data_IF_054199658848
#
_entry.id   IF_054199658848
#
_cell.length_a   1.000
_cell.length_b   1.000
_cell.length_c   1.000
_cell.angle_alpha   90.00
_cell.angle_beta   90.00
_cell.angle_gamma   90.00
#
_symmetry.space_group_name_H-M   'P 1'
#
loop_
_entity.id
_entity.type
_entity.pdbx_description
1 polymer ?
#
# COMPACT_ATOMS: atom_id res chain seq x y z
N UNK A 1 -0.09 -1.58 -15.89
CA UNK A 1 -0.56 -2.13 -14.11
C UNK A 1 -1.88 -2.07 -13.64
N UNK A 2 -2.32 -3.06 -12.99
CA UNK A 2 -3.97 -2.83 -12.26
C UNK A 2 -3.42 -2.67 -11.26
N UNK A 3 -4.23 -1.75 -10.45
CA UNK A 3 -3.93 -1.06 -9.04
C UNK A 3 -5.96 -0.86 -8.86
N UNK A 4 -5.66 -0.91 -7.16
CA UNK A 4 -6.86 -0.81 -6.53
C UNK A 4 -6.73 0.05 -4.99
N UNK A 5 -7.16 1.05 -4.94
CA UNK A 5 -7.40 2.55 -3.95
C UNK A 5 -8.43 2.35 -2.95
N UNK A 6 -7.88 2.08 -1.55
CA UNK A 6 -8.52 2.12 -0.28
C UNK A 6 -8.30 2.90 0.46
N UNK A 7 -9.05 4.05 0.45
CA UNK A 7 -8.98 4.87 1.48
C UNK A 7 -10.44 6.05 2.05
N UNK A 8 -10.50 5.87 3.33
CA UNK A 8 -12.01 6.63 3.97
C UNK A 8 -11.99 8.18 2.71
N UNK A 9 -11.21 8.48 2.45
CA UNK A 9 -11.18 10.06 2.14
C UNK A 9 -11.36 9.93 0.50
N UNK A 10 -12.32 10.47 -0.03
CA UNK A 10 -12.64 9.97 -1.52
C UNK A 10 -11.71 11.37 -1.95
N UNK A 11 -11.52 12.40 -1.32
CA UNK A 11 -10.22 13.18 -2.19
C UNK A 11 -9.31 12.77 -2.50
N UNK A 12 -8.85 12.06 -1.36
CA UNK A 12 -7.14 11.28 -2.05
C UNK A 12 -7.62 10.13 -3.23
N UNK A 13 -8.55 9.58 -3.08
CA UNK A 13 -8.95 8.68 -3.95
C UNK A 13 -8.74 8.97 -5.02
N UNK A 14 -9.83 10.42 -5.11
CA UNK A 14 -10.00 10.42 -6.49
C UNK A 14 -8.54 11.29 -7.02
N UNK A 15 -7.89 11.80 -6.40
CA UNK A 15 -6.99 12.77 -6.47
C UNK A 15 -5.80 11.85 -7.04
N UNK A 16 -5.58 10.58 -6.48
CA UNK A 16 -4.17 9.41 -7.11
C UNK A 16 -5.16 8.70 -7.54
N UNK A 17 -6.41 8.52 -8.26
CA UNK A 17 -6.62 7.91 -9.51
C UNK A 17 -6.44 8.98 -10.55
N UNK A 18 -6.56 10.09 -10.36
CA UNK A 18 -6.25 10.69 -11.91
C UNK A 18 -4.70 10.84 -12.34
N UNK A 19 -4.12 10.97 -10.94
CA UNK A 19 -2.47 10.90 -11.18
C UNK A 19 -1.98 9.73 -11.70
N UNK A 20 -2.51 8.43 -11.58
CA UNK A 20 -2.08 7.23 -11.30
C UNK A 20 -2.67 7.03 -12.99
N UNK A 21 -3.83 7.35 -13.63
CA UNK A 21 -4.03 7.20 -14.86
C UNK A 21 -3.59 8.03 -15.83
N UNK A 22 -3.29 9.29 -15.22
CA UNK A 22 -2.73 10.28 -16.26
C UNK A 22 -1.11 9.60 -16.93
N UNK A 23 -0.40 8.60 -16.10
CA UNK A 23 0.85 8.35 -16.64
C UNK A 23 0.82 6.82 -17.87
N UNK A 24 -0.98 6.89 -18.28
CA UNK A 24 -0.62 5.76 -18.90
C UNK A 24 -0.63 4.46 -18.80
N UNK A 25 -0.23 4.26 -17.81
CA UNK A 25 0.55 2.83 -17.27
C UNK A 25 -0.08 2.04 -16.59
N UNK A 26 -0.89 2.57 -15.73
CA UNK A 26 -1.81 2.52 -14.55
C UNK A 26 -3.09 2.75 -14.57
N UNK A 27 -4.09 1.56 -14.50
CA UNK A 27 -5.32 0.95 -14.42
C UNK A 27 -6.03 0.84 -13.29
N UNK A 28 -6.89 2.10 -12.82
CA UNK A 28 -7.32 2.21 -11.40
C UNK A 28 -8.42 1.06 -11.73
N UNK A 29 -8.67 -0.01 -10.68
CA UNK A 29 -9.85 -0.94 -11.07
C UNK A 29 -10.99 -0.95 -10.70
N UNK A 30 -10.40 -0.72 -9.41
CA UNK A 30 -11.82 -0.26 -8.29
C UNK A 30 -11.32 1.07 -7.26
N UNK A 31 -12.08 1.90 -6.84
CA UNK A 31 -11.61 2.60 -5.40
C UNK A 31 -12.79 1.91 -4.15
N UNK A 32 -12.41 1.74 -3.06
CA UNK A 32 -13.50 1.84 -1.94
C UNK A 32 -13.10 2.29 -0.69
N UNK A 33 -13.74 2.45 0.21
CA UNK A 33 -13.90 3.05 1.66
C UNK A 33 -13.48 2.34 3.01
N UNK A 34 -13.33 1.32 2.71
CA UNK A 34 -13.32 0.48 4.01
C UNK A 34 -12.39 -0.67 3.86
N UNK A 35 -11.84 -1.66 4.66
CA UNK A 35 -11.29 -2.72 4.97
C UNK A 35 -11.64 -4.23 4.17
N UNK A 36 -13.31 -4.04 4.87
CA UNK A 36 -14.37 -4.96 4.30
C UNK A 36 -14.63 -4.84 2.36
N UNK A 37 -14.30 -3.90 1.85
CA UNK A 37 -14.00 -4.05 0.25
C UNK A 37 -13.17 -3.70 0.12
N UNK A 38 -11.84 -3.42 0.78
CA UNK A 38 -10.47 -3.88 0.14
C UNK A 38 -10.63 -5.64 0.13
N UNK A 39 -11.11 -5.79 1.12
CA UNK A 39 -10.98 -7.52 0.91
C UNK A 39 -11.94 -7.92 -0.33
N UNK A 40 -12.59 -7.66 -0.55
CA UNK A 40 -14.24 -8.11 -1.48
C UNK A 40 -13.65 -7.49 -2.81
N UNK A 41 -12.97 -6.33 -2.84
CA UNK A 41 -12.44 -5.94 -4.55
C UNK A 41 -11.17 -6.96 -4.64
N UNK A 42 -10.25 -7.04 -3.87
CA UNK A 42 -9.13 -7.74 -3.94
C UNK A 42 -9.87 -9.22 -4.50
N UNK A 43 -10.90 -9.66 -3.77
CA UNK A 43 -11.01 -11.16 -4.09
C UNK A 43 -11.43 -11.13 -6.00
N UNK A 44 -12.65 -10.44 -5.49
CA UNK A 44 -12.76 -10.13 -6.99
C UNK A 44 -11.53 -9.57 -8.38
N UNK A 45 -11.03 -8.48 -7.85
CA UNK A 45 -10.09 -8.07 -9.45
C UNK A 45 -8.87 -8.71 -9.64
N UNK A 46 -8.50 -9.12 -7.89
CA UNK A 46 -6.91 -9.86 -7.97
C UNK A 46 -6.00 -8.88 -8.59
N UNK A 47 -5.82 -7.65 -8.10
CA UNK A 47 -5.09 -6.27 -9.15
C UNK A 47 -3.44 -6.94 -8.88
N UNK A 48 -2.36 -6.03 -9.32
CA UNK A 48 -1.22 -6.59 -9.41
C UNK A 48 -0.29 -5.72 -7.86
N UNK A 49 -1.46 -4.64 -7.65
CA UNK A 49 -0.69 -4.01 -6.56
C UNK A 49 -2.36 -3.70 -6.24
N UNK A 50 -2.30 -3.67 -4.24
CA UNK A 50 -3.26 -3.02 -3.82
C UNK A 50 -2.68 -1.86 -3.22
N UNK A 51 -3.23 -0.94 -2.99
CA UNK A 51 -2.72 0.75 -2.04
C UNK A 51 -3.92 0.62 -0.93
N UNK A 52 -3.40 0.36 0.01
CA UNK A 52 -4.44 0.35 1.36
C UNK A 52 -4.06 1.01 2.40
N UNK A 53 -4.66 2.16 2.84
CA UNK A 53 -5.10 3.11 3.78
C UNK A 53 -4.87 2.38 4.97
N UNK A 54 -4.00 2.65 5.97
CA UNK A 54 -3.29 2.32 6.99
C UNK A 54 -4.72 2.58 8.25
N UNK A 55 -5.43 3.63 8.39
CA UNK A 55 -6.32 4.32 9.56
C UNK A 55 -7.44 4.44 8.46
N UNK A 56 -8.17 3.97 9.00
CA UNK A 56 -9.74 4.13 8.53
C UNK A 56 -11.13 4.64 9.84
N UNK A 57 -11.91 4.52 9.70
CA UNK A 57 -12.87 4.63 11.02
C UNK A 57 -13.22 3.46 11.61
N UNK A 58 -13.59 2.89 10.12
CA UNK A 58 -14.25 1.39 10.74
C UNK A 58 -13.41 0.16 10.61
N UNK A 59 -12.34 0.47 11.10
CA UNK A 59 -11.37 -0.93 11.15
C UNK A 59 -10.28 -0.24 10.52
N UNK A 60 -8.81 -1.18 10.78
CA UNK A 60 -7.61 -1.08 10.48
C UNK A 60 -7.49 -1.65 9.33
N UNK A 61 -7.16 -0.38 8.12
CA UNK A 61 -6.52 -1.21 7.01
C UNK A 61 -5.38 -2.56 7.36
N UNK A 62 -4.88 -2.23 8.08
CA UNK A 62 -3.64 -3.54 8.92
C UNK A 62 -4.31 -5.14 8.76
N UNK A 63 -5.97 -4.54 9.39
CA UNK A 63 -6.54 -6.08 9.64
C UNK A 63 -7.24 -6.35 8.35
N UNK A 64 -7.24 -5.88 7.18
CA UNK A 64 -7.96 -5.91 5.97
C UNK A 64 -6.55 -6.71 5.20
N UNK A 65 -5.26 -5.94 5.25
CA UNK A 65 -4.25 -6.65 4.43
C UNK A 65 -3.68 -7.91 5.39
N UNK A 66 -3.96 -8.01 6.33
CA UNK A 66 -3.62 -9.51 7.08
C UNK A 66 -4.75 -10.66 6.67
N UNK A 67 -5.96 -9.76 6.48
CA UNK A 67 -7.04 -11.08 6.27
C UNK A 67 -6.06 -11.73 4.39
N UNK A 68 -6.00 -10.33 3.66
CA UNK A 68 -5.89 -10.89 2.22
C UNK A 68 -4.43 -11.68 2.03
N UNK A 69 -3.89 -11.31 2.84
CA UNK A 69 -2.45 -11.86 3.18
C UNK A 69 -2.38 -13.51 3.43
N UNK A 70 -2.91 -13.89 4.22
CA UNK A 70 -3.44 -15.07 4.86
C UNK A 70 -4.36 -16.09 3.60
N UNK A 71 -5.08 -15.20 2.75
CA UNK A 71 -5.37 -15.78 1.89
C UNK A 71 -4.93 -16.02 0.16
N UNK A 72 -3.79 -14.98 0.22
CA UNK A 72 -2.98 -14.75 -1.06
C UNK A 72 -1.74 -14.11 -0.44
N UNK A 73 -0.58 -15.44 -0.26
CA UNK A 73 0.55 -14.96 0.17
C UNK A 73 1.86 -14.06 -0.76
N UNK A 74 1.64 -14.16 -1.65
CA UNK A 74 1.56 -13.18 -3.09
C UNK A 74 0.94 -11.96 -3.42
N UNK A 75 0.14 -11.99 -2.73
CA UNK A 75 -0.50 -10.24 -2.89
C UNK A 75 0.58 -9.33 -2.44
N UNK A 76 0.67 -8.52 -3.52
CA UNK A 76 1.30 -6.98 -3.15
C UNK A 76 0.36 -5.56 -2.65
N UNK A 77 0.68 -5.61 -1.20
CA UNK A 77 -0.07 -4.55 -0.41
C UNK A 77 1.33 -3.28 -0.63
N UNK A 78 0.76 -2.01 -0.91
CA UNK A 78 1.44 -1.21 -0.73
C UNK A 78 0.52 0.24 -0.14
N UNK A 79 1.17 0.24 1.85
CA UNK A 79 0.34 0.66 2.82
C UNK A 79 0.27 2.40 2.26
N UNK A 80 -0.72 3.06 2.12
CA UNK A 80 -0.78 4.41 2.39
C UNK A 80 -1.03 4.90 4.21
N UNK A 81 0.05 6.04 4.75
CA UNK A 81 -0.43 6.66 5.68
C UNK A 81 -0.33 8.03 6.04
N UNK A 82 -0.91 9.05 7.09
CA UNK A 82 -0.75 10.16 6.27
C UNK A 82 0.58 10.59 8.01
N UNK A 83 1.24 9.70 8.74
CA UNK A 83 2.18 10.05 9.69
C UNK A 83 2.94 8.23 9.43
N UNK A 84 4.29 8.74 9.80
CA UNK A 84 5.49 8.06 9.90
C UNK A 84 5.01 7.11 11.63
N UNK A 85 4.34 6.43 11.66
CA UNK A 85 4.18 5.78 13.09
C UNK A 85 4.54 4.55 12.82
N UNK A 86 6.46 4.24 14.01
CA UNK A 86 6.56 2.96 13.27
C UNK A 86 6.33 1.87 13.73
N UNK A 87 5.45 1.92 14.52
CA UNK A 87 4.94 0.61 15.44
C UNK A 87 3.56 -0.39 13.99
N UNK A 88 2.82 1.09 13.60
CA UNK A 88 2.00 0.42 12.72
C UNK A 88 2.67 -0.18 11.07
N UNK A 89 4.14 0.81 10.95
CA UNK A 89 4.77 0.56 9.29
C UNK A 89 5.76 -0.96 9.97
N UNK A 90 6.06 -0.68 11.06
CA UNK A 90 6.72 -1.66 11.63
C UNK A 90 5.53 -4.17 11.27
N UNK A 91 4.77 -3.13 12.21
CA UNK A 91 3.22 -4.42 11.50
C UNK A 91 2.62 -4.82 10.14
N UNK A 92 3.09 -3.57 9.47
CA UNK A 92 2.63 -3.81 8.05
C UNK A 92 3.75 -4.65 7.57
N UNK A 93 4.85 -4.12 7.93
CA UNK A 93 6.00 -4.98 6.60
C UNK A 93 6.03 -6.56 7.21
N UNK A 94 5.81 -7.00 8.68
CA UNK A 94 6.10 -8.06 9.29
C UNK A 94 4.78 -8.89 8.75
N UNK A 95 3.72 -8.86 8.28
CA UNK A 95 2.39 -8.53 7.92
C UNK A 95 2.35 -9.53 6.46
N UNK A 96 3.92 -8.77 5.66
CA UNK A 96 4.16 -9.64 4.28
C UNK A 96 3.89 -8.57 3.43
N UNK A 97 3.55 -7.00 3.77
CA UNK A 97 3.21 -5.96 2.71
C UNK A 97 4.88 -5.74 2.08
N UNK A 98 4.27 -4.65 1.18
CA UNK A 98 5.26 -4.57 0.36
C UNK A 98 6.30 -3.25 0.44
N UNK A 99 5.27 -2.54 1.42
CA UNK A 99 6.14 -1.08 2.14
C UNK A 99 4.87 -0.16 2.48
N UNK A 100 5.19 1.15 2.29
CA UNK A 100 4.06 2.33 2.95
C UNK A 100 4.69 3.19 2.12
N UNK A 101 4.00 4.29 1.82
CA UNK A 101 3.96 5.42 1.41
C UNK A 101 3.33 6.74 2.22
N UNK A 102 3.75 7.69 2.79
CA UNK A 102 3.38 9.15 2.75
C UNK A 102 1.70 8.89 1.81
N UNK A 103 0.21 9.64 2.10
CA UNK A 103 -0.32 10.13 1.13
C UNK A 103 0.37 11.99 0.44
N UNK A 104 0.46 12.38 0.99
CA UNK A 104 1.01 13.28 0.63
C UNK A 104 1.66 13.33 -0.39
N UNK A 105 2.48 12.78 -0.55
CA UNK A 105 3.74 12.40 -1.46
C UNK A 105 3.42 11.89 -2.89
N UNK A 106 2.65 12.46 -3.62
CA UNK A 106 1.83 12.00 -4.79
C UNK A 106 3.16 11.85 -5.84
N UNK A 107 4.55 12.49 -5.75
CA UNK A 107 5.25 12.44 -6.73
C UNK A 107 6.10 11.21 -6.89
N UNK A 108 6.40 10.27 -5.43
CA UNK A 108 6.66 9.05 -5.79
C UNK A 108 5.79 7.94 -5.65
N UNK A 109 4.63 8.24 -6.18
CA UNK A 109 3.55 7.06 -6.09
C UNK A 109 4.15 5.92 -7.39
N UNK A 110 4.49 6.51 -8.41
CA UNK A 110 4.40 5.66 -9.57
C UNK A 110 5.59 5.00 -9.42
N UNK A 111 6.80 5.61 -9.10
CA UNK A 111 7.74 5.35 -8.71
C UNK A 111 7.99 3.97 -7.90
N UNK A 112 7.63 4.14 -7.13
CA UNK A 112 7.18 3.16 -5.88
C UNK A 112 6.75 2.37 -6.37
N UNK A 113 5.70 2.06 -6.96
CA UNK A 113 4.40 0.73 -7.68
C UNK A 113 5.68 0.22 -8.89
N UNK A 114 6.13 1.14 -9.45
CA UNK A 114 7.32 0.42 -10.27
C UNK A 114 8.45 -0.70 -9.98
N UNK A 115 9.13 -0.12 -8.45
CA UNK A 115 9.63 -0.92 -7.65
C UNK A 115 8.87 -2.05 -7.27
N UNK A 116 7.83 -2.20 -6.24
CA UNK A 116 7.01 -3.06 -5.94
C UNK A 116 6.67 -4.12 -6.75
N UNK A 117 6.54 -3.78 -8.02
CA UNK A 117 6.50 -4.81 -9.37
C UNK A 117 7.59 -5.49 -9.63
N UNK A 118 8.75 -4.74 -9.33
CA UNK A 118 10.46 -5.86 -9.60
C UNK A 118 10.63 -6.12 -8.36
N UNK A 119 10.02 -6.88 -7.00
CA UNK A 119 10.01 -7.48 -6.11
C UNK A 119 10.64 -6.58 -5.34
N UNK A 120 10.96 -5.10 -5.20
CA UNK A 120 11.44 -4.53 -4.14
C UNK A 120 10.03 -3.56 -3.08
N UNK A 121 10.98 -3.92 -2.21
CA UNK A 121 10.20 -2.99 -0.94
C UNK A 121 10.38 -1.67 -0.91
N UNK A 122 9.06 -0.57 -0.51
CA UNK A 122 9.31 0.84 -1.12
C UNK A 122 8.91 1.11 1.17
N UNK A 123 9.91 2.68 1.64
CA UNK A 123 10.13 2.64 2.59
C UNK A 123 9.90 4.10 2.40
N UNK A 124 8.91 5.01 2.92
CA UNK A 124 8.55 6.01 3.20
C UNK A 124 8.42 7.00 2.06
N UNK A 125 8.58 8.23 2.12
CA UNK A 125 8.04 9.75 1.37
C UNK A 125 8.97 9.73 0.25
N UNK A 126 9.18 11.03 -0.09
CA UNK A 126 9.96 11.47 -1.27
C UNK A 126 11.23 10.77 -1.35
N UNK A 127 12.04 10.24 -0.31
CA UNK A 127 13.11 9.32 -0.59
C UNK A 127 13.29 8.20 -0.67
N UNK A 128 12.66 7.55 -1.37
CA UNK A 128 12.58 6.47 -1.89
C UNK A 128 13.23 5.08 -1.37
N UNK A 129 13.72 4.59 -0.32
CA UNK A 129 14.63 3.49 -0.16
C UNK A 129 13.78 2.57 -0.41
N UNK A 130 14.13 2.03 -1.44
CA UNK A 130 13.75 0.46 -1.83
C UNK A 130 14.86 -0.40 -1.87
N UNK A 131 14.12 -1.43 -0.57
CA UNK A 131 15.09 -2.35 -0.05
C UNK A 131 14.65 -3.97 -0.44
N UNK A 132 15.85 -4.93 -0.73
CA UNK A 132 15.70 -6.21 -0.66
C UNK A 132 15.43 -6.47 0.70
N UNK A 133 14.84 -7.84 0.37
CA UNK A 133 14.16 -8.51 1.68
C UNK A 133 15.03 -8.40 3.08
N UNK A 134 16.22 -8.81 3.11
CA UNK A 134 17.20 -8.69 3.98
C UNK A 134 17.18 -7.48 5.04
N UNK A 135 17.13 -6.04 3.62
CA UNK A 135 16.97 -4.95 4.76
C UNK A 135 16.22 -4.68 5.28
N UNK A 136 15.01 -5.27 4.78
CA UNK A 136 13.45 -4.84 5.36
C UNK A 136 13.40 -5.51 6.82
N UNK A 137 14.28 -7.02 6.91
CA UNK A 137 14.07 -7.02 8.30
C UNK A 137 14.55 -6.29 8.83
N UNK A 138 16.10 -5.99 9.09
CA UNK A 138 16.70 -5.01 9.64
C UNK A 138 15.95 -3.35 9.65
N UNK A 139 15.58 -2.98 8.88
CA UNK A 139 14.45 -1.43 8.91
C UNK A 139 13.22 -2.23 10.09
N UNK A 140 12.53 -3.09 9.93
CA UNK A 140 11.97 -3.92 10.83
C UNK A 140 11.84 -3.68 12.30
N UNK A 141 13.12 -4.34 12.62
CA UNK A 141 13.85 -4.10 14.10
C UNK A 141 14.12 -2.54 14.45
N UNK A 142 14.55 -2.15 13.17
CA UNK A 142 14.94 -0.87 14.07
C UNK A 142 13.63 0.16 14.58
N UNK A 143 12.54 0.02 13.39
CA UNK A 143 11.14 1.02 13.93
C UNK A 143 10.75 0.26 15.30
N UNK A 144 11.37 -1.21 15.72
CA UNK A 144 10.93 -1.52 17.05
C UNK A 144 11.47 -1.26 18.32
N UNK A 145 12.34 -0.31 18.34
CA UNK A 145 13.29 0.25 19.12
C UNK A 145 12.80 1.61 19.68
#
# INVERSE_FOLDING_TARGET
>A
MRIILIDDDQLVTLSLKTILESTGSVQVLATGTSGAEAIALYQQWKPDVLLLDIQMPNGSGLDAGEQILQQDPNARILFLTTFSDDAYIAKALELGAKGYLLKQDFAGIVPALEAVMQGQHVFGASRFLFLQTIQKEIYIRLCQI
#
